data_IF_051759254021
#
_entry.id   IF_051759254021
#
_cell.length_a   1.000
_cell.length_b   1.000
_cell.length_c   1.000
_cell.angle_alpha   90.00
_cell.angle_beta   90.00
_cell.angle_gamma   90.00
#
_symmetry.space_group_name_H-M   'P 1'
#
loop_
_entity.id
_entity.type
_entity.pdbx_description
1 polymer ?
#
# COMPACT_ATOMS: atom_id res chain seq x y z
N UNK A 1 -30.56 4.68 5.08
CA UNK A 1 -29.75 3.68 4.45
C UNK A 1 -28.41 3.61 4.76
N UNK A 2 -27.72 3.39 6.06
CA UNK A 2 -26.24 3.27 6.65
C UNK A 2 -25.57 3.05 5.70
N UNK A 3 -25.04 3.88 5.02
CA UNK A 3 -23.68 3.15 3.91
C UNK A 3 -22.65 3.62 4.60
N UNK A 4 -22.23 2.62 5.70
CA UNK A 4 -20.88 2.36 6.05
C UNK A 4 -20.15 2.03 5.09
N UNK A 5 -19.89 2.75 3.77
CA UNK A 5 -18.31 2.92 3.49
C UNK A 5 -17.56 3.68 4.61
N UNK A 6 -16.93 2.23 5.53
CA UNK A 6 -15.64 2.96 6.57
C UNK A 6 -15.01 3.47 5.42
N UNK A 7 -15.05 4.52 5.66
CA UNK A 7 -14.48 5.88 5.15
C UNK A 7 -12.77 5.61 5.46
N UNK A 8 -12.43 4.96 4.31
CA UNK A 8 -10.91 4.64 4.54
C UNK A 8 -10.04 5.68 4.34
N UNK A 9 -9.02 6.12 5.46
CA UNK A 9 -8.47 7.40 5.10
C UNK A 9 -7.55 7.09 3.36
N UNK A 10 -7.19 8.05 2.46
CA UNK A 10 -7.22 8.59 1.28
C UNK A 10 -5.63 7.91 1.16
N UNK A 11 -5.24 7.76 2.32
CA UNK A 11 -3.59 6.69 2.64
C UNK A 11 -3.36 6.64 3.83
N UNK A 12 -2.50 5.87 3.90
CA UNK A 12 -1.72 5.17 5.33
C UNK A 12 -0.08 4.18 4.60
N UNK A 13 0.50 4.36 6.13
CA UNK A 13 2.17 4.36 6.19
C UNK A 13 1.92 2.91 7.13
N UNK A 14 0.49 2.25 7.60
CA UNK A 14 0.46 0.93 7.78
C UNK A 14 0.15 -0.43 7.32
N UNK A 15 1.01 -0.98 7.07
CA UNK A 15 0.84 -2.20 5.79
C UNK A 15 -0.77 -3.22 6.26
N UNK A 16 -0.95 -3.49 7.37
CA UNK A 16 -2.08 -3.40 7.77
C UNK A 16 -3.88 -3.08 7.47
N UNK A 17 -3.74 -1.83 7.77
CA UNK A 17 -4.83 -0.94 6.88
C UNK A 17 -4.77 -1.16 5.51
N UNK A 18 -3.43 -0.51 4.93
CA UNK A 18 -3.48 -0.72 3.10
C UNK A 18 -3.87 -1.63 2.26
N UNK A 19 -3.71 -3.26 2.88
CA UNK A 19 -4.03 -4.19 2.36
C UNK A 19 -5.59 -4.03 2.60
N UNK A 20 -6.29 -4.34 3.62
CA UNK A 20 -7.85 -4.13 3.54
C UNK A 20 -8.00 -2.68 2.53
N UNK A 21 -7.70 -1.40 2.60
CA UNK A 21 -8.11 -0.37 2.12
C UNK A 21 -7.51 -0.73 0.65
N UNK A 22 -6.57 -1.33 0.00
CA UNK A 22 -6.37 -1.69 -1.41
C UNK A 22 -7.24 -3.29 -1.90
N UNK A 23 -7.74 -4.07 -0.76
CA UNK A 23 -8.41 -4.93 -1.12
C UNK A 23 -7.77 -6.09 -0.94
N UNK A 24 -6.51 -6.43 -0.66
CA UNK A 24 -5.91 -7.49 -0.32
C UNK A 24 -6.04 -8.11 1.21
N UNK A 25 -5.53 -9.44 1.45
CA UNK A 25 -5.81 -10.39 1.99
C UNK A 25 -3.55 -9.89 2.79
N UNK A 26 -3.77 -9.70 4.20
CA UNK A 26 -2.11 -9.06 4.50
C UNK A 26 -1.16 -10.14 4.06
N UNK A 27 -1.65 -11.24 4.10
CA UNK A 27 -0.40 -12.10 3.52
C UNK A 27 0.26 -11.93 2.38
N UNK A 28 -0.45 -12.00 1.30
CA UNK A 28 -0.17 -11.52 0.10
C UNK A 28 0.22 -9.89 -0.21
N UNK A 29 -0.56 -8.65 0.53
CA UNK A 29 -0.33 -7.64 0.51
C UNK A 29 1.38 -7.47 0.95
N UNK A 30 1.71 -8.53 1.74
CA UNK A 30 3.04 -8.57 2.83
C UNK A 30 3.87 -9.24 1.49
N UNK A 31 3.47 -10.05 0.97
CA UNK A 31 4.34 -10.66 -0.25
C UNK A 31 4.59 -9.40 -1.43
N UNK A 32 3.35 -9.24 -1.57
CA UNK A 32 4.17 -7.47 -2.43
C UNK A 32 4.88 -6.59 -2.35
N UNK A 33 4.70 -6.31 -0.80
CA UNK A 33 5.49 -5.05 -0.35
C UNK A 33 7.15 -5.42 0.12
N UNK A 34 7.57 -6.79 -0.29
CA UNK A 34 8.87 -7.65 -0.29
C UNK A 34 9.59 -7.15 -1.01
N UNK A 35 8.38 -7.66 -2.37
CA UNK A 35 8.82 -7.42 -3.84
C UNK A 35 9.10 -5.91 -3.87
N UNK A 36 7.55 -5.09 -4.23
CA UNK A 36 7.83 -3.70 -4.15
C UNK A 36 9.02 -3.19 -3.45
N UNK A 37 9.53 -3.54 -2.09
CA UNK A 37 10.93 -2.95 -1.60
C UNK A 37 11.85 -3.15 -2.53
N UNK A 38 12.16 -4.81 -2.98
CA UNK A 38 13.49 -4.85 -4.00
C UNK A 38 13.06 -4.70 -4.83
N UNK A 39 12.45 -4.20 -5.76
CA UNK A 39 12.09 -2.96 -7.22
C UNK A 39 12.95 -1.94 -6.99
N UNK A 40 12.27 -1.43 -5.87
CA UNK A 40 12.76 0.25 -5.65
C UNK A 40 13.82 0.57 -5.17
N UNK A 41 14.23 -0.70 -4.24
CA UNK A 41 15.74 -0.27 -3.78
C UNK A 41 15.59 0.00 -2.31
N UNK A 42 14.35 -0.43 -2.06
CA UNK A 42 14.13 0.02 -0.55
C UNK A 42 14.26 -0.71 0.78
N UNK A 43 14.83 0.03 1.66
CA UNK A 43 15.20 -0.65 2.77
C UNK A 43 13.90 -0.76 3.79
N UNK A 44 13.92 -1.89 4.52
CA UNK A 44 12.68 -2.49 5.53
C UNK A 44 12.57 -1.29 6.72
N UNK A 45 13.15 -0.28 6.88
CA UNK A 45 12.64 0.76 7.60
C UNK A 45 12.31 1.79 6.98
N UNK A 46 12.60 1.58 5.74
CA UNK A 46 12.09 2.93 4.98
C UNK A 46 9.86 2.83 4.20
N UNK A 47 9.70 3.90 5.29
CA UNK A 47 8.00 4.19 5.40
C UNK A 47 7.86 4.41 4.43
N UNK A 48 7.17 4.02 3.24
CA UNK A 48 5.83 4.30 2.54
C UNK A 48 4.75 4.80 2.85
N UNK A 49 4.43 5.28 2.23
CA UNK A 49 2.55 5.60 2.10
C UNK A 49 1.99 4.81 0.55
N UNK A 50 1.19 3.99 1.25
CA UNK A 50 0.37 3.70 0.15
C UNK A 50 -0.86 4.59 0.08
N UNK A 51 -1.84 4.89 -1.19
CA UNK A 51 -2.89 5.99 -1.22
C UNK A 51 -4.32 4.61 -1.63
N UNK A 52 -5.31 5.05 -1.49
CA UNK A 52 -5.82 4.02 -1.48
C UNK A 52 -6.34 3.83 -3.00
N UNK A 53 -5.24 4.81 -3.94
CA UNK A 53 -5.38 4.72 -6.15
C UNK A 53 -4.40 3.22 -6.31
N UNK A 54 -4.04 2.89 -5.35
CA UNK A 54 -2.54 1.95 -5.00
C UNK A 54 -0.96 2.93 -5.19
N UNK A 55 -1.30 4.34 -5.48
CA UNK A 55 -0.25 4.69 -5.34
C UNK A 55 0.75 4.69 -4.08
N UNK A 56 2.35 4.30 -4.58
CA UNK A 56 3.49 4.28 -3.21
C UNK A 56 3.95 5.96 -3.45
N UNK A 57 3.76 6.66 -2.17
CA UNK A 57 4.63 7.53 -1.87
C UNK A 57 5.93 7.87 -1.02
N UNK A 58 6.63 8.01 -1.90
CA UNK A 58 8.12 8.06 -0.35
C UNK A 58 8.66 9.32 -0.58
N UNK A 59 8.71 9.85 0.48
CA UNK A 59 9.64 11.54 0.00
C UNK A 59 8.89 12.38 -0.66
N UNK A 60 7.74 12.55 -0.46
CA UNK A 60 6.72 13.22 -1.35
C UNK A 60 6.79 13.13 -2.57
N UNK A 61 7.07 11.75 -3.18
CA UNK A 61 7.20 11.56 -4.44
C UNK A 61 6.52 10.63 -4.95
N UNK A 62 5.70 10.41 -5.98
CA UNK A 62 4.93 8.55 -6.25
C UNK A 62 6.43 7.86 -6.98
N UNK A 63 6.35 7.21 -6.45
CA UNK A 63 7.36 5.98 -7.00
C UNK A 63 7.16 5.08 -7.85
N UNK A 64 6.09 4.57 -7.75
CA UNK A 64 5.29 3.34 -8.74
C UNK A 64 3.98 3.29 -7.89
N UNK A 65 3.46 1.95 -8.33
CA UNK A 65 2.03 1.72 -7.71
C UNK A 65 1.97 0.35 -7.37
N UNK A 66 1.09 -0.11 -6.27
CA UNK A 66 1.00 -1.54 -5.51
C UNK A 66 0.28 -2.50 -6.83
N UNK A 67 -0.41 -2.00 -7.38
CA UNK A 67 -1.07 -2.91 -7.94
C UNK A 67 -0.47 -3.57 -9.04
N UNK A 68 0.57 -3.04 -9.48
CA UNK A 68 2.02 -3.88 -10.70
C UNK A 68 2.66 -4.44 -9.84
N UNK A 69 2.32 -5.09 -8.83
CA UNK A 69 3.17 -6.25 -7.70
C UNK A 69 2.33 -7.19 -7.27
N UNK A 70 1.12 -7.19 -7.94
CA UNK A 70 -0.40 -8.27 -7.47
C UNK A 70 -0.22 -9.67 -8.70
N UNK A 71 -0.11 -11.01 -7.88
CA UNK A 71 0.25 -11.51 -8.75
C UNK A 71 -1.19 -12.95 -8.43
#
# INVERSE_FOLDING_TARGET
>A
MSDDTEEFAASTNKPDYAAKMLGYDRKTFGDMVHVMKDDLDLRGDDNVIWHDTGDIEFRKNIIGNMHDYAF
#
